data_IF_265503147422
#
_entry.id   IF_265503147422
#
_cell.length_a   1.000
_cell.length_b   1.000
_cell.length_c   1.000
_cell.angle_alpha   90.00
_cell.angle_beta   90.00
_cell.angle_gamma   90.00
#
_symmetry.space_group_name_H-M   'P 1'
#
loop_
_entity.id
_entity.type
_entity.pdbx_description
1 polymer ?
#
# COMPACT_ATOMS: atom_id res chain seq x y z
N UNK A 1 18.00 31.08 -79.66
CA UNK A 1 18.32 29.97 -78.34
C UNK A 1 17.52 30.31 -76.95
N UNK A 2 16.56 30.69 -77.30
CA UNK A 2 15.53 30.97 -75.74
C UNK A 2 14.34 30.32 -75.69
N UNK A 3 14.35 29.65 -76.99
CA UNK A 3 13.22 27.94 -77.06
C UNK A 3 13.52 27.10 -76.04
N UNK A 4 15.19 26.06 -76.43
CA UNK A 4 15.32 25.23 -75.07
C UNK A 4 15.28 25.79 -73.57
N UNK A 5 15.51 27.23 -73.44
CA UNK A 5 15.61 27.05 -71.95
C UNK A 5 14.72 27.09 -71.17
N UNK A 6 13.09 27.52 -71.94
CA UNK A 6 12.32 27.36 -71.32
C UNK A 6 11.42 25.80 -71.00
N UNK A 7 12.11 25.00 -72.05
CA UNK A 7 11.28 23.26 -72.14
C UNK A 7 12.44 22.91 -71.00
N UNK A 8 13.61 23.28 -70.62
CA UNK A 8 14.57 22.31 -69.63
C UNK A 8 13.79 22.93 -68.37
N UNK A 9 13.71 23.93 -68.07
CA UNK A 9 13.18 24.84 -66.99
C UNK A 9 11.79 23.35 -66.33
N UNK A 10 10.82 23.65 -67.48
CA UNK A 10 10.04 22.85 -67.41
C UNK A 10 10.05 21.30 -66.90
N UNK A 11 10.79 21.20 -68.17
CA UNK A 11 11.22 19.32 -67.49
C UNK A 11 12.04 19.20 -65.76
N UNK A 12 12.74 20.65 -65.28
CA UNK A 12 13.25 20.36 -63.96
C UNK A 12 12.30 20.67 -62.70
N UNK A 13 11.25 21.93 -63.40
CA UNK A 13 10.15 21.85 -62.28
C UNK A 13 9.35 20.73 -62.44
N UNK A 14 9.02 20.30 -63.47
CA UNK A 14 8.32 18.72 -63.52
C UNK A 14 8.51 17.52 -62.38
N UNK A 15 9.72 17.43 -62.62
CA UNK A 15 10.51 16.31 -61.69
C UNK A 15 10.72 16.47 -60.19
N UNK A 16 10.98 18.11 -59.84
CA UNK A 16 10.98 18.47 -58.47
C UNK A 16 9.70 18.38 -57.76
N UNK A 17 8.41 18.45 -58.36
CA UNK A 17 6.73 18.34 -58.04
C UNK A 17 7.02 16.63 -58.23
N UNK A 18 7.38 16.18 -58.74
CA UNK A 18 7.57 14.56 -58.63
C UNK A 18 8.41 13.89 -57.41
N UNK A 19 9.51 14.87 -57.30
CA UNK A 19 10.26 14.43 -56.16
C UNK A 19 9.73 14.62 -54.89
N UNK A 20 8.82 15.87 -54.67
CA UNK A 20 7.76 16.22 -53.50
C UNK A 20 6.47 15.59 -53.55
N UNK A 21 5.97 14.85 -54.16
CA UNK A 21 4.65 14.36 -54.73
C UNK A 21 5.39 12.59 -53.49
N UNK A 22 6.61 11.80 -54.27
CA UNK A 22 7.08 10.81 -53.27
C UNK A 22 7.23 11.18 -52.05
N UNK A 23 8.04 12.30 -51.84
CA UNK A 23 8.03 12.90 -50.06
C UNK A 23 7.17 12.36 -49.82
N UNK A 24 6.26 13.10 -50.02
CA UNK A 24 4.64 13.78 -48.88
C UNK A 24 4.10 11.67 -48.95
N UNK A 25 3.85 11.06 -49.62
CA UNK A 25 3.74 10.05 -49.61
C UNK A 25 4.16 9.23 -49.07
N UNK A 26 5.37 9.32 -49.12
CA UNK A 26 6.41 8.52 -48.13
C UNK A 26 6.33 9.29 -46.43
N UNK A 27 5.99 10.00 -46.17
CA UNK A 27 6.04 10.68 -44.74
C UNK A 27 4.38 10.01 -44.40
N UNK A 28 3.50 9.95 -44.97
CA UNK A 28 2.02 9.15 -45.06
C UNK A 28 2.08 7.81 -44.48
N UNK A 29 3.34 7.15 -45.45
CA UNK A 29 3.52 5.44 -45.23
C UNK A 29 3.99 5.84 -43.52
N UNK A 30 4.83 6.58 -43.51
CA UNK A 30 5.58 6.51 -42.30
C UNK A 30 5.32 7.00 -41.31
N UNK A 31 3.62 7.89 -41.06
CA UNK A 31 2.94 8.37 -39.98
C UNK A 31 2.20 7.07 -39.57
N UNK A 32 1.90 6.36 -40.57
CA UNK A 32 0.45 5.05 -40.51
C UNK A 32 1.40 4.35 -39.84
N UNK A 33 2.55 3.82 -40.19
CA UNK A 33 3.30 2.49 -39.42
C UNK A 33 3.71 2.97 -37.96
N UNK A 34 3.58 4.23 -37.67
CA UNK A 34 3.87 4.91 -36.47
C UNK A 34 2.83 4.63 -35.97
N UNK A 35 1.32 5.39 -35.99
CA UNK A 35 0.41 4.97 -35.83
C UNK A 35 -0.39 3.64 -35.24
N UNK A 36 0.13 3.22 -36.31
CA UNK A 36 -0.17 1.12 -35.92
C UNK A 36 0.59 0.87 -34.74
N UNK A 37 1.81 0.95 -35.02
CA UNK A 37 2.55 0.76 -33.71
C UNK A 37 1.96 1.15 -32.24
N UNK A 38 1.80 2.47 -32.20
CA UNK A 38 1.53 2.77 -30.82
C UNK A 38 0.01 2.38 -30.35
N UNK A 39 -1.13 2.07 -31.50
CA UNK A 39 -2.13 1.47 -31.19
C UNK A 39 -1.77 0.05 -30.54
N UNK A 40 -0.74 -1.20 -31.25
CA UNK A 40 -0.54 -1.99 -30.81
C UNK A 40 -0.10 -2.10 -29.45
N UNK A 41 0.94 -1.36 -29.10
CA UNK A 41 2.03 -0.87 -27.87
C UNK A 41 0.22 -0.68 -26.60
N UNK A 42 -0.51 0.08 -27.07
CA UNK A 42 -1.90 0.33 -26.05
C UNK A 42 -2.18 -0.66 -25.72
N UNK A 43 -2.48 -1.36 -26.90
CA UNK A 43 -3.62 -2.99 -26.82
C UNK A 43 -3.02 -3.88 -25.71
N UNK A 44 -1.57 -3.43 -25.60
CA UNK A 44 -0.61 -4.73 -24.78
C UNK A 44 -0.63 -4.03 -23.34
N UNK A 45 -0.76 -2.98 -23.25
CA UNK A 45 -0.79 -2.57 -22.01
C UNK A 45 -2.02 -2.33 -21.73
N UNK A 46 -3.43 -2.44 -21.57
CA UNK A 46 -4.59 -2.63 -21.53
C UNK A 46 -4.56 -4.03 -21.10
N UNK A 47 -4.00 -4.86 -21.88
CA UNK A 47 -4.39 -6.35 -21.70
C UNK A 47 -3.94 -6.78 -20.57
N UNK A 48 -2.13 -6.25 -20.61
CA UNK A 48 -1.42 -6.65 -19.07
C UNK A 48 -1.80 -6.09 -17.81
N UNK A 49 -2.90 -5.36 -17.75
CA UNK A 49 -3.65 -4.45 -16.80
C UNK A 49 -4.68 -5.34 -16.91
N UNK A 50 -5.73 -5.80 -17.35
CA UNK A 50 -6.59 -6.66 -17.13
C UNK A 50 -6.20 -7.85 -16.49
N UNK A 51 -4.63 -8.60 -16.77
CA UNK A 51 -4.44 -9.85 -16.75
C UNK A 51 -4.03 -9.37 -15.03
N UNK A 52 -3.28 -8.17 -14.64
CA UNK A 52 -2.78 -8.07 -13.51
C UNK A 52 -4.12 -7.88 -12.48
N UNK A 53 -4.91 -7.21 -12.72
CA UNK A 53 -6.84 -7.17 -12.41
C UNK A 53 -7.26 -8.32 -11.79
N UNK A 54 -6.98 -9.27 -13.07
CA UNK A 54 -7.49 -10.51 -12.54
C UNK A 54 -6.79 -11.24 -11.80
N UNK A 55 -5.28 -11.51 -11.76
CA UNK A 55 -4.31 -11.61 -10.98
C UNK A 55 -4.67 -11.86 -9.46
N UNK A 56 -4.99 -9.55 -9.32
CA UNK A 56 -5.11 -9.63 -7.96
C UNK A 56 -6.40 -10.38 -7.85
N UNK A 57 -7.68 -10.17 -8.17
CA UNK A 57 -8.70 -10.79 -7.95
C UNK A 57 -9.14 -12.09 -7.89
N UNK A 58 -8.65 -13.23 -8.18
CA UNK A 58 -7.55 -14.63 -8.06
C UNK A 58 -7.21 -14.43 -6.99
N UNK A 59 -6.13 -14.05 -6.41
CA UNK A 59 -5.02 -14.17 -5.39
C UNK A 59 -6.44 -13.66 -4.25
N UNK A 60 -7.21 -12.79 -4.13
CA UNK A 60 -7.72 -12.31 -3.01
C UNK A 60 -9.32 -13.52 -2.64
N UNK A 61 -9.64 -13.99 -3.86
CA UNK A 61 -10.67 -15.03 -3.43
C UNK A 61 -9.82 -16.49 -2.85
N UNK A 62 -8.80 -16.98 -3.48
CA UNK A 62 -7.86 -17.71 -2.36
C UNK A 62 -7.53 -17.71 -1.56
N UNK A 63 -7.05 -16.41 -1.25
CA UNK A 63 -7.19 -16.35 0.89
C UNK A 63 -8.26 -15.92 0.96
N UNK A 64 -9.57 -15.68 0.23
CA UNK A 64 -11.16 -15.94 1.06
C UNK A 64 -11.29 -17.01 1.14
N UNK A 65 -11.05 -18.28 0.34
CA UNK A 65 -11.04 -19.54 0.33
C UNK A 65 -10.38 -20.20 1.56
N UNK A 66 -9.05 -19.93 2.16
CA UNK A 66 -7.85 -20.21 2.84
C UNK A 66 -8.75 -20.02 4.19
N UNK A 67 -9.34 -18.53 4.44
CA UNK A 67 -10.04 -18.27 5.62
C UNK A 67 -11.18 -19.13 5.82
N UNK A 68 -11.89 -19.45 4.84
CA UNK A 68 -13.36 -20.14 5.11
C UNK A 68 -13.44 -21.25 6.62
N UNK A 69 -12.30 -21.83 6.96
CA UNK A 69 -12.21 -22.99 7.78
C UNK A 69 -11.58 -22.27 9.47
N UNK A 70 -11.29 -20.98 9.20
CA UNK A 70 -10.79 -20.70 10.31
C UNK A 70 -10.33 -19.11 10.46
N UNK A 71 -11.85 -18.71 10.47
CA UNK A 71 -11.98 -16.79 10.86
C UNK A 71 -11.33 -16.22 12.59
N UNK A 72 -11.46 -17.66 13.28
CA UNK A 72 -10.86 -16.93 14.83
C UNK A 72 -9.94 -16.25 14.74
N UNK A 73 -8.54 -16.86 13.60
CA UNK A 73 -7.65 -15.97 13.35
C UNK A 73 -7.14 -14.59 12.79
N UNK A 74 -8.13 -14.33 12.20
CA UNK A 74 -8.71 -13.13 11.24
C UNK A 74 -9.04 -12.15 12.57
N UNK A 75 -10.48 -12.67 13.27
CA UNK A 75 -10.31 -11.73 15.07
C UNK A 75 -9.52 -11.20 15.56
N UNK A 76 -8.46 -12.42 16.15
CA UNK A 76 -7.48 -12.01 16.70
C UNK A 76 -6.42 -11.08 16.59
N UNK A 77 -6.28 -11.34 14.88
CA UNK A 77 -5.63 -9.87 14.02
C UNK A 77 -6.27 -8.75 14.00
N UNK A 78 -7.30 -8.76 14.21
CA UNK A 78 -8.23 -7.50 14.14
C UNK A 78 -8.18 -6.94 15.17
N UNK A 79 -8.40 -7.41 16.37
CA UNK A 79 -8.32 -7.16 17.50
C UNK A 79 -6.90 -6.12 17.76
N UNK A 80 -6.22 -6.81 17.43
CA UNK A 80 -4.75 -6.78 17.63
C UNK A 80 -4.96 -5.58 17.52
N UNK A 81 -4.70 -5.28 16.04
CA UNK A 81 -4.58 -4.06 15.25
C UNK A 81 -5.50 -3.05 15.64
N UNK A 82 -6.48 -3.26 15.86
CA UNK A 82 -7.81 -1.94 16.47
C UNK A 82 -6.92 -1.20 17.74
N UNK A 83 -6.86 -2.47 18.09
CA UNK A 83 -6.35 -1.76 19.86
C UNK A 83 -4.76 -1.02 19.57
N UNK A 84 -4.13 -1.54 19.00
CA UNK A 84 -2.11 -0.89 18.65
C UNK A 84 -2.49 0.66 17.82
N UNK A 85 -3.85 0.62 17.05
CA UNK A 85 -4.38 1.95 16.37
C UNK A 85 -4.56 2.59 17.28
N UNK A 86 -5.45 2.48 18.25
CA UNK A 86 -5.85 3.51 19.48
C UNK A 86 -5.04 3.67 20.45
N UNK A 87 -4.21 2.81 20.78
CA UNK A 87 -3.09 3.21 21.71
C UNK A 87 -2.04 4.20 21.22
N UNK A 88 -1.24 3.91 20.06
CA UNK A 88 -0.48 4.94 19.08
C UNK A 88 -1.12 6.09 19.02
N UNK A 89 -2.43 6.37 18.42
CA UNK A 89 -3.24 7.41 18.44
C UNK A 89 -3.25 8.20 20.13
N UNK A 90 -3.58 7.22 21.05
CA UNK A 90 -4.04 8.28 21.94
C UNK A 90 -2.14 8.92 22.64
N UNK A 91 -1.64 7.83 22.31
CA UNK A 91 0.00 8.38 22.76
C UNK A 91 0.84 9.23 21.79
N UNK A 92 0.07 9.57 20.62
CA UNK A 92 1.03 10.93 19.75
C UNK A 92 0.26 11.51 20.03
N UNK A 93 -0.93 11.70 20.32
CA UNK A 93 -1.60 13.24 20.60
C UNK A 93 -1.55 13.62 22.12
N UNK A 94 -0.55 12.30 23.05
CA UNK A 94 0.15 12.88 23.80
C UNK A 94 0.95 13.47 23.88
N UNK A 95 1.76 12.74 22.82
CA UNK A 95 3.49 13.90 22.85
C UNK A 95 3.02 15.18 22.39
N UNK A 96 2.03 15.16 21.00
CA UNK A 96 1.60 16.55 20.59
C UNK A 96 1.45 17.28 21.62
N UNK A 97 0.86 17.05 22.34
CA UNK A 97 0.13 18.28 23.66
C UNK A 97 1.50 18.77 24.31
N UNK A 98 2.00 17.52 24.87
CA UNK A 98 3.64 17.95 25.84
C UNK A 98 4.46 18.66 25.09
N UNK A 99 4.72 18.49 23.57
CA UNK A 99 5.98 19.43 23.00
C UNK A 99 5.18 20.75 23.44
N UNK A 100 3.74 21.33 23.08
CA UNK A 100 3.01 22.49 23.27
C UNK A 100 3.53 23.17 24.70
N UNK A 101 2.95 22.14 25.56
CA UNK A 101 2.78 22.68 26.98
C UNK A 101 3.29 22.38 28.00
N UNK A 102 4.87 22.43 27.86
CA UNK A 102 5.73 21.29 28.33
C UNK A 102 5.27 21.52 30.17
N UNK A 103 4.97 20.20 30.21
CA UNK A 103 4.46 19.73 31.67
C UNK A 103 5.39 18.49 32.28
N UNK A 104 6.21 18.43 33.42
CA UNK A 104 6.91 17.50 34.10
C UNK A 104 5.72 16.24 34.63
N UNK A 105 4.56 16.24 34.62
CA UNK A 105 3.42 15.15 35.47
C UNK A 105 3.19 14.57 34.26
N UNK A 106 2.90 15.58 33.17
CA UNK A 106 2.84 14.69 31.69
C UNK A 106 3.62 14.09 30.84
N UNK A 107 5.06 14.50 31.49
CA UNK A 107 6.35 13.72 30.45
C UNK A 107 6.36 12.26 31.60
N UNK A 108 6.35 12.60 33.21
CA UNK A 108 6.39 10.94 33.28
C UNK A 108 5.03 9.90 32.93
N UNK A 109 3.70 10.59 33.04
CA UNK A 109 2.61 9.44 32.23
C UNK A 109 3.10 8.94 30.92
N UNK A 110 3.65 9.74 30.15
CA UNK A 110 3.96 9.57 28.35
C UNK A 110 5.02 8.29 28.76
N UNK A 111 6.37 8.25 29.43
CA UNK A 111 6.94 7.24 29.30
C UNK A 111 6.64 6.17 30.43
N UNK A 112 5.65 5.71 30.93
CA UNK A 112 5.00 4.82 31.47
C UNK A 112 4.52 3.51 30.52
N UNK A 113 5.11 2.94 29.75
CA UNK A 113 5.24 2.09 28.92
C UNK A 113 5.77 0.91 29.90
N UNK A 114 5.36 0.01 29.63
CA UNK A 114 5.95 -1.53 30.14
C UNK A 114 6.47 -2.46 29.12
N UNK A 115 6.28 -1.92 27.73
CA UNK A 115 6.93 -2.58 27.06
C UNK A 115 8.74 -2.46 26.79
N UNK A 116 9.81 -3.26 27.03
CA UNK A 116 10.42 -3.55 27.12
C UNK A 116 11.47 -4.33 26.59
N UNK A 117 10.41 -5.36 25.32
CA UNK A 117 11.00 -6.09 24.51
C UNK A 117 10.29 -6.50 23.32
N UNK A 118 10.43 -7.35 22.33
CA UNK A 118 9.19 -7.86 21.63
C UNK A 118 8.09 -8.77 22.21
N UNK A 119 8.76 -9.28 23.09
CA UNK A 119 8.17 -10.64 23.80
C UNK A 119 7.25 -10.20 24.15
N UNK A 120 7.11 -8.53 24.73
CA UNK A 120 5.84 -7.94 25.66
C UNK A 120 4.91 -7.87 25.23
N UNK A 121 4.67 -8.14 23.88
CA UNK A 121 4.03 -8.26 22.97
C UNK A 121 2.75 -9.41 23.25
N UNK A 122 3.45 -10.60 23.89
CA UNK A 122 2.70 -11.80 24.06
C UNK A 122 1.71 -12.38 22.80
N UNK A 123 3.02 -12.19 21.70
CA UNK A 123 2.56 -12.83 20.32
C UNK A 123 3.38 -14.33 20.20
N UNK A 124 2.12 -14.87 20.58
CA UNK A 124 1.95 -16.32 20.70
C UNK A 124 3.13 -16.80 19.51
N UNK A 125 4.16 -17.90 19.37
CA UNK A 125 4.74 -18.92 18.63
C UNK A 125 3.16 -19.57 17.87
N UNK A 126 2.75 -20.33 18.57
CA UNK A 126 1.66 -20.76 18.23
C UNK A 126 0.56 -20.25 16.88
N UNK A 127 0.05 -19.28 17.93
CA UNK A 127 -1.15 -18.79 16.75
C UNK A 127 0.11 -18.34 15.65
N UNK A 128 1.16 -17.84 15.36
CA UNK A 128 1.51 -17.45 14.35
C UNK A 128 2.10 -18.70 13.38
N UNK A 129 2.49 -20.18 13.67
CA UNK A 129 2.79 -21.07 12.94
C UNK A 129 1.35 -21.91 12.64
N UNK A 130 0.33 -21.86 13.31
CA UNK A 130 -0.91 -22.46 12.64
C UNK A 130 -2.07 -21.15 11.92
N UNK A 131 -1.64 -20.18 12.47
CA UNK A 131 -2.05 -19.28 10.91
C UNK A 131 -1.77 -19.23 9.32
N UNK A 132 -2.67 -18.62 8.33
CA UNK A 132 -2.42 -18.63 7.10
C UNK A 132 -1.20 -17.52 6.78
N UNK A 133 -0.18 -17.88 6.61
CA UNK A 133 0.97 -17.66 5.82
C UNK A 133 0.93 -16.03 6.01
N UNK A 134 0.03 -15.62 5.07
CA UNK A 134 -0.12 -14.18 4.64
C UNK A 134 -0.67 -13.20 5.54
N UNK A 135 -1.53 -13.84 6.30
CA UNK A 135 -2.28 -13.27 7.48
C UNK A 135 -0.65 -12.82 9.17
N UNK A 136 -0.08 -14.38 9.23
CA UNK A 136 0.79 -14.22 10.15
C UNK A 136 2.20 -13.10 10.06
N UNK A 137 2.05 -12.53 8.91
CA UNK A 137 2.84 -11.94 8.03
C UNK A 137 2.29 -10.94 8.12
N UNK A 138 1.34 -10.24 7.88
CA UNK A 138 1.04 -9.27 8.46
C UNK A 138 0.85 -8.84 9.73
N UNK A 139 0.53 -9.74 10.25
CA UNK A 139 0.72 -10.07 12.32
C UNK A 139 1.88 -9.43 12.91
N UNK A 140 3.14 -9.73 12.49
CA UNK A 140 4.01 -9.91 12.85
C UNK A 140 4.47 -8.42 12.06
N UNK A 141 4.58 -8.13 10.99
CA UNK A 141 5.00 -6.68 10.88
C UNK A 141 4.09 -5.55 11.19
N UNK A 142 2.67 -5.17 11.20
CA UNK A 142 2.17 -4.92 12.74
C UNK A 142 2.63 -4.65 13.70
N UNK A 143 2.98 -5.56 14.49
CA UNK A 143 3.50 -5.91 15.94
C UNK A 143 5.11 -5.29 15.79
N UNK A 144 6.01 -5.33 14.63
CA UNK A 144 7.30 -4.80 14.72
C UNK A 144 7.00 -3.09 14.44
N UNK A 145 6.31 -2.56 13.82
CA UNK A 145 5.99 -1.08 13.65
C UNK A 145 4.98 -0.83 15.07
N UNK A 146 4.61 -1.66 15.42
CA UNK A 146 3.74 -0.76 16.99
C UNK A 146 4.89 -1.06 18.04
N UNK A 147 5.85 -2.46 17.90
CA UNK A 147 7.09 -2.43 18.98
C UNK A 147 7.96 -1.14 18.63
N UNK A 148 7.83 -0.48 17.29
CA UNK A 148 9.23 0.36 17.52
C UNK A 148 9.32 1.43 17.90
N UNK A 149 7.37 1.89 17.71
CA UNK A 149 6.84 3.42 18.06
C UNK A 149 6.62 3.22 19.90
N UNK A 150 6.20 2.31 20.63
CA UNK A 150 5.96 2.22 21.93
C UNK A 150 7.39 2.29 22.52
N UNK A 151 7.81 1.41 22.14
CA UNK A 151 9.38 1.53 23.01
C UNK A 151 10.49 2.61 23.09
N UNK A 152 9.72 3.75 22.28
CA UNK A 152 10.73 4.89 23.06
C UNK A 152 9.94 5.62 23.93
N UNK A 153 8.59 5.27 24.69
CA UNK A 153 8.29 5.68 25.62
C UNK A 153 8.49 4.76 27.05
N UNK A 154 9.32 4.16 26.48
CA UNK A 154 9.90 3.07 28.06
C UNK A 154 10.85 4.20 29.28
N UNK A 155 10.34 3.81 30.61
CA UNK A 155 11.29 4.39 31.08
C UNK A 155 12.68 4.78 31.05
N UNK A 156 13.34 4.06 30.27
CA UNK A 156 14.95 3.83 30.48
C UNK A 156 15.04 5.15 28.96
N UNK A 157 14.11 5.48 28.17
CA UNK A 157 14.60 6.17 27.17
C UNK A 157 13.90 7.22 27.23
N UNK A 158 13.70 7.48 28.59
CA UNK A 158 12.62 9.25 28.93
C UNK A 158 14.04 9.87 28.38
N UNK A 159 13.37 11.03 28.03
CA UNK A 159 13.82 12.32 27.44
C UNK A 159 13.05 13.27 27.72
N UNK A 160 13.50 14.58 28.14
CA UNK A 160 12.80 15.69 28.49
C UNK A 160 13.01 16.69 27.34
N UNK A 161 13.81 16.38 26.21
CA UNK A 161 14.16 17.04 25.43
C UNK A 161 12.69 17.37 24.14
N UNK A 162 12.59 18.15 24.04
CA UNK A 162 11.29 19.11 23.23
C UNK A 162 11.93 18.25 21.36
N UNK A 163 13.14 18.26 20.99
CA UNK A 163 13.46 17.48 19.44
C UNK A 163 13.22 16.16 19.91
N UNK A 164 13.49 15.41 20.93
CA UNK A 164 13.78 13.82 20.85
C UNK A 164 12.04 13.78 20.60
N UNK A 165 11.19 13.98 21.82
CA UNK A 165 10.02 14.46 21.42
C UNK A 165 8.99 14.66 20.08
N UNK A 166 9.51 15.33 19.23
CA UNK A 166 9.79 15.68 17.78
C UNK A 166 9.78 14.46 17.12
N UNK A 167 10.88 14.10 17.15
CA UNK A 167 11.10 12.83 16.59
C UNK A 167 10.76 11.69 17.18
N UNK A 168 10.09 11.22 18.09
CA UNK A 168 8.78 10.36 18.75
C UNK A 168 7.71 10.73 18.01
N UNK A 169 7.35 12.22 18.06
CA UNK A 169 5.59 11.99 17.28
C UNK A 169 6.00 11.31 15.94
N UNK A 170 7.06 11.84 14.76
CA UNK A 170 6.98 11.56 13.51
C UNK A 170 7.22 9.79 13.21
N UNK A 171 7.47 9.30 14.54
CA UNK A 171 7.71 7.64 14.08
C UNK A 171 6.54 7.21 14.96
N UNK A 172 5.98 7.74 15.67
CA UNK A 172 4.49 7.49 15.90
C UNK A 172 3.66 7.44 14.65
N UNK A 173 3.81 8.37 14.08
CA UNK A 173 2.63 8.67 12.94
C UNK A 173 2.76 8.13 12.03
N UNK A 174 4.44 7.68 11.57
CA UNK A 174 4.67 6.61 10.64
C UNK A 174 4.51 5.24 11.01
N UNK A 175 4.18 4.57 12.24
CA UNK A 175 3.81 3.16 12.89
C UNK A 175 2.19 3.35 12.40
N UNK A 176 1.72 4.30 13.10
CA UNK A 176 0.35 4.69 12.56
C UNK A 176 -0.59 4.31 11.15
N UNK A 177 0.69 4.63 10.31
CA UNK A 177 0.40 4.56 8.81
C UNK A 177 0.21 3.82 8.53
N UNK A 178 1.30 2.67 8.61
CA UNK A 178 1.31 1.15 8.19
C UNK A 178 0.62 0.66 9.32
N UNK A 179 0.09 0.64 10.64
CA UNK A 179 -0.83 -0.34 10.78
C UNK A 179 -1.84 -0.16 10.21
N UNK A 180 -2.55 1.03 10.22
CA UNK A 180 -3.65 1.63 9.44
C UNK A 180 -3.51 1.18 8.15
N UNK A 181 -2.61 0.84 7.27
CA UNK A 181 -2.17 0.24 6.00
C UNK A 181 -2.49 -0.88 5.95
N UNK A 182 -1.90 -1.66 6.89
CA UNK A 182 -2.26 -3.37 6.88
C UNK A 182 -3.53 -3.80 7.52
N UNK A 183 -4.13 -2.94 8.44
CA UNK A 183 -5.78 -3.00 8.84
C UNK A 183 -6.56 -2.71 7.79
N UNK A 184 -6.55 -2.29 6.45
CA UNK A 184 -7.21 -1.60 5.76
C UNK A 184 -7.06 -2.81 4.53
N UNK A 185 -5.96 -3.49 5.01
CA UNK A 185 -5.68 -4.44 3.85
C UNK A 185 -6.29 -5.24 3.86
N UNK A 186 -6.77 -5.98 5.64
CA UNK A 186 -6.96 -7.13 5.96
C UNK A 186 -8.77 -6.88 6.20
N UNK A 187 -9.39 -5.63 6.13
CA UNK A 187 -10.34 -5.75 5.80
C UNK A 187 -10.94 -5.50 4.26
N UNK A 188 -9.78 -5.37 3.32
CA UNK A 188 -10.29 -5.43 1.75
C UNK A 188 -10.22 -7.07 1.36
N UNK A 189 -9.38 -7.72 2.26
CA UNK A 189 -9.54 -9.44 2.45
C UNK A 189 -10.65 -10.77 2.67
N UNK A 190 -11.00 -9.75 3.88
CA UNK A 190 -12.35 -10.37 5.03
C UNK A 190 -13.31 -9.54 4.59
N UNK A 191 -14.74 -10.57 3.98
CA UNK A 191 -16.16 -9.74 3.52
C UNK A 191 -16.16 -9.43 5.20
N UNK A 192 -16.75 -8.03 5.25
CA UNK A 192 -17.35 -7.59 6.47
C UNK A 192 -18.39 -8.58 6.91
N UNK A 193 -18.96 -9.18 6.57
CA UNK A 193 -20.20 -10.12 6.51
C UNK A 193 -19.26 -11.08 8.00
N UNK A 194 -18.41 -11.12 7.60
CA UNK A 194 -17.48 -12.05 8.12
C UNK A 194 -16.84 -11.73 9.61
N UNK A 195 -15.89 -10.53 9.03
CA UNK A 195 -15.58 -9.58 10.13
C UNK A 195 -15.96 -9.51 11.34
N UNK A 196 -17.54 -9.24 11.38
CA UNK A 196 -18.37 -8.60 12.09
C UNK A 196 -19.31 -9.71 13.09
N UNK A 197 -18.88 -10.83 12.10
CA UNK A 197 -20.05 -12.18 13.15
C UNK A 197 -19.18 -12.20 14.52
N UNK A 198 -20.29 -12.33 15.29
CA UNK A 198 -20.42 -12.84 16.56
C UNK A 198 -19.55 -13.43 17.05
N UNK A 199 -18.50 -13.51 17.57
CA UNK A 199 -17.61 -14.75 17.83
C UNK A 199 -18.12 -15.55 19.13
N UNK A 200 -19.27 -15.48 19.16
CA UNK A 200 -19.95 -15.97 20.61
C UNK A 200 -20.97 -17.16 20.52
N UNK A 201 -21.14 -17.52 19.40
CA UNK A 201 -21.85 -19.07 18.75
C UNK A 201 -20.93 -19.88 18.76
N UNK A 202 -21.15 -20.60 19.55
CA UNK A 202 -20.48 -22.32 18.98
C UNK A 202 -21.11 -22.57 17.63
N UNK A 203 -20.71 -23.47 16.61
CA UNK A 203 -21.36 -23.56 15.34
C UNK A 203 -22.27 -24.95 15.77
N UNK A 204 -21.77 -25.55 16.77
CA UNK A 204 -22.71 -26.55 17.20
C UNK A 204 -23.88 -26.00 17.75
N UNK A 205 -24.14 -24.82 18.43
CA UNK A 205 -25.27 -24.41 19.14
C UNK A 205 -25.89 -23.43 17.87
N UNK A 206 -25.48 -23.40 16.92
CA UNK A 206 -26.64 -22.57 15.45
C UNK A 206 -27.26 -23.60 15.09
N UNK A 207 -27.05 -25.23 14.57
CA UNK A 207 -27.63 -26.11 14.04
C UNK A 207 -28.38 -27.10 15.33
N UNK A 208 -28.54 -26.59 16.27
CA UNK A 208 -29.17 -27.78 17.37
C UNK A 208 -30.70 -26.59 18.04
#
# INVERSE_FOLDING_TARGET
MECNIKETLQVVASVLNIIGVIFVLWQIVLSRKSVEKAEESVLLAHRSLEAARQSVDDAKLSRQLEILPNHGWVFSVNASLTRWIRELTEKSDKIKRIVQNINSDSMRELFSSNIKSPTDLHLRKYDRDNMPLWLSQLWVSAAQYYYNAIILLSPERRSDSVKDLNSYAERFDESLSAIKTIHKYLSDMVPEVIGETPASIDDDSFFT
#
